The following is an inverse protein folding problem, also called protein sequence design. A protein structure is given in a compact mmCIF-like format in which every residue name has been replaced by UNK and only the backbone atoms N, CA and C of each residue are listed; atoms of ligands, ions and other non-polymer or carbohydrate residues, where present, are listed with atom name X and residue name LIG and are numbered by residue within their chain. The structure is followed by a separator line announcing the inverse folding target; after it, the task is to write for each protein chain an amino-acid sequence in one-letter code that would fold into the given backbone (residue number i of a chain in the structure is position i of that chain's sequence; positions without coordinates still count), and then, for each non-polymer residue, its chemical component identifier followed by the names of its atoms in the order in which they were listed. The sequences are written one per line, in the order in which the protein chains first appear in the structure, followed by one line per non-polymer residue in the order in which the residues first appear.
data_IF_702375561818
#
_entry.id   IF_702375561818
#
_cell.length_a   1.000
_cell.length_b   1.000
_cell.length_c   1.000
_cell.angle_alpha   90.00
_cell.angle_beta   90.00
_cell.angle_gamma   90.00
#
_symmetry.space_group_name_H-M   'P 1'
#
loop_
_entity.id
_entity.type
_entity.pdbx_description
1 polymer ?
#
# COMPACT_ATOMS: atom_id res chain seq x y z
N UNK A 1 3.46 -7.54 -10.10
CA UNK A 1 1.83 -7.18 -9.19
C UNK A 1 1.22 -5.80 -9.79
N UNK A 2 1.79 -5.01 -9.89
CA UNK A 2 1.21 -3.74 -10.61
C UNK A 2 0.72 -3.64 -12.21
N UNK A 3 1.37 -4.82 -12.89
CA UNK A 3 0.46 -5.17 -14.07
C UNK A 3 -0.95 -6.19 -13.63
N UNK A 4 -0.71 -6.78 -12.93
CA UNK A 4 -2.19 -7.98 -12.61
C UNK A 4 -3.35 -6.83 -12.02
N UNK A 5 -2.99 -5.62 -11.13
CA UNK A 5 -3.57 -4.71 -10.98
C UNK A 5 -3.74 -3.59 -11.93
N UNK A 6 -3.44 -3.89 -12.90
CA UNK A 6 -3.61 -3.10 -14.22
C UNK A 6 -3.16 -1.78 -14.25
N UNK A 7 -2.37 -1.14 -13.46
CA UNK A 7 -1.52 0.48 -13.27
C UNK A 7 -0.63 0.46 -14.12
N UNK A 8 -0.01 -0.65 -14.58
CA UNK A 8 1.08 -0.46 -15.86
C UNK A 8 0.61 -1.61 -16.70
N UNK A 9 1.10 -1.28 -18.14
CA UNK A 9 1.10 -2.85 -19.17
C UNK A 9 2.39 -2.81 -19.57
N UNK A 10 3.11 -3.81 -20.08
CA UNK A 10 4.36 -4.85 -20.39
C UNK A 10 4.17 -4.18 -21.82
N UNK A 11 5.08 -3.47 -22.76
CA UNK A 11 5.53 -3.88 -23.81
C UNK A 11 6.69 -4.68 -24.31
N UNK A 12 6.29 -5.22 -24.82
CA UNK A 12 7.61 -6.10 -25.95
C UNK A 12 8.16 -5.96 -26.84
N UNK A 13 9.62 -5.68 -26.92
CA UNK A 13 10.08 -5.05 -28.07
C UNK A 13 11.71 -5.02 -27.90
N UNK A 14 12.23 -3.97 -28.79
CA UNK A 14 13.79 -3.82 -28.63
C UNK A 14 13.86 -2.35 -27.66
N UNK A 15 12.42 -1.94 -27.75
CA UNK A 15 12.36 -0.59 -26.85
C UNK A 15 11.59 -0.70 -25.87
N UNK A 16 11.02 -2.50 -25.46
CA UNK A 16 10.27 -2.94 -24.58
C UNK A 16 10.56 -1.99 -23.14
N UNK A 17 9.64 -2.01 -22.35
CA UNK A 17 9.46 -1.63 -21.09
C UNK A 17 7.77 -1.56 -20.39
N UNK A 18 7.82 -0.80 -19.39
CA UNK A 18 6.28 -0.94 -18.70
C UNK A 18 6.24 0.63 -18.70
N UNK A 19 4.80 0.42 -18.82
CA UNK A 19 4.11 2.22 -19.16
C UNK A 19 2.50 2.03 -18.32
N UNK A 20 2.74 3.41 -17.83
CA UNK A 20 1.11 3.71 -17.45
C UNK A 20 -0.16 3.61 -18.01
N UNK A 21 -1.14 2.49 -17.64
CA UNK A 21 -2.27 1.71 -18.25
C UNK A 21 -3.25 3.30 -17.96
N UNK A 22 -3.31 3.96 -16.71
CA UNK A 22 -3.84 4.86 -16.43
C UNK A 22 -3.46 5.92 -16.43
N UNK A 23 -4.23 7.32 -16.06
CA UNK A 23 -3.74 8.79 -15.95
C UNK A 23 -2.91 9.06 -14.36
N UNK A 24 -1.94 9.50 -14.40
CA UNK A 24 -1.25 9.73 -12.89
C UNK A 24 -2.40 10.58 -11.93
N UNK A 25 -3.29 11.48 -12.73
CA UNK A 25 -3.73 12.37 -11.98
C UNK A 25 -5.23 11.30 -10.86
N UNK A 26 -5.81 10.09 -11.91
CA UNK A 26 -6.60 9.15 -11.37
C UNK A 26 -5.98 7.77 -10.39
N UNK A 27 -4.67 8.21 -10.50
CA UNK A 27 -3.81 7.17 -9.90
C UNK A 27 -3.67 7.46 -8.62
N UNK A 28 -3.91 6.76 -7.47
CA UNK A 28 -4.07 7.37 -5.89
C UNK A 28 -3.03 6.44 -5.56
N UNK A 29 -2.17 6.83 -4.28
CA UNK A 29 -1.54 6.28 -3.60
C UNK A 29 -1.46 4.66 -2.97
N UNK A 30 -3.02 4.87 -2.60
CA UNK A 30 -3.59 3.79 -2.21
C UNK A 30 -3.81 2.26 -3.03
N UNK A 31 -4.33 2.78 -4.19
CA UNK A 31 -4.31 2.10 -5.52
C UNK A 31 -2.82 1.24 -5.62
N UNK A 32 -1.79 1.98 -5.71
CA UNK A 32 -0.25 1.73 -5.92
C UNK A 32 0.35 0.53 -4.67
N UNK A 33 0.01 1.17 -3.83
CA UNK A 33 0.24 0.84 -2.18
C UNK A 33 -0.14 -0.74 -2.08
N UNK A 34 -1.76 -0.85 -1.97
CA UNK A 34 -2.31 -1.97 -2.18
C UNK A 34 -2.05 -3.20 -3.20
N UNK A 35 -1.74 -2.40 -4.51
CA UNK A 35 -1.02 -3.49 -5.72
C UNK A 35 0.02 -4.16 -5.43
N UNK A 36 1.19 -3.37 -4.50
CA UNK A 36 2.45 -3.78 -4.08
C UNK A 36 2.18 -4.55 -2.58
N UNK A 37 1.40 -4.20 -2.08
CA UNK A 37 1.87 -4.85 -0.38
C UNK A 37 0.54 -5.79 -0.09
N UNK A 38 1.22 -6.99 -0.13
CA UNK A 38 0.57 -8.17 0.71
C UNK A 38 0.56 -8.71 1.82
N UNK A 39 0.69 -7.68 2.76
CA UNK A 39 0.85 -7.62 3.73
C UNK A 39 0.40 -6.31 4.75
N UNK A 40 -0.42 -6.20 6.05
CA UNK A 40 -1.02 -5.02 6.97
C UNK A 40 0.71 -4.48 7.72
N UNK A 41 0.65 -3.19 7.17
CA UNK A 41 1.78 -2.56 7.47
C UNK A 41 2.81 -2.46 8.70
N UNK A 42 1.63 -3.11 9.95
CA UNK A 42 1.93 -3.26 11.67
C UNK A 42 1.98 -5.01 11.37
N UNK A 43 3.04 -5.81 11.50
CA UNK A 43 3.18 -6.93 12.09
C UNK A 43 3.37 -7.08 13.59
N UNK A 44 2.24 -7.26 14.55
CA UNK A 44 2.61 -7.49 15.34
C UNK A 44 3.04 -8.76 15.86
N UNK A 45 3.83 -9.67 16.85
CA UNK A 45 4.76 -10.46 16.93
C UNK A 45 3.67 -11.23 18.29
N UNK A 46 2.65 -11.97 17.76
CA UNK A 46 1.32 -12.25 18.67
C UNK A 46 1.84 -13.67 18.71
N UNK A 47 3.08 -14.17 18.52
CA UNK A 47 3.45 -15.83 19.31
C UNK A 47 3.41 -16.26 20.45
N UNK A 48 3.63 -15.35 21.26
CA UNK A 48 3.62 -15.58 23.20
C UNK A 48 2.33 -15.86 23.89
N UNK A 49 1.58 -16.70 23.77
CA UNK A 49 0.04 -16.83 24.30
C UNK A 49 0.45 -18.22 24.94
N UNK A 50 1.48 -18.23 25.59
CA UNK A 50 1.77 -19.97 26.44
C UNK A 50 2.30 -19.07 28.13
N UNK A 51 1.58 -19.51 28.70
CA UNK A 51 1.82 -19.54 30.53
C UNK A 51 0.80 -19.19 31.06
N UNK A 52 1.31 -18.54 32.59
CA UNK A 52 -0.05 -18.03 33.35
C UNK A 52 -0.69 -17.25 33.40
N UNK A 53 -0.12 -16.29 32.67
CA UNK A 53 -0.82 -14.28 31.90
C UNK A 53 -1.61 -15.25 30.37
N UNK A 54 -1.70 -15.92 29.70
CA UNK A 54 -2.30 -16.03 28.23
C UNK A 54 -3.32 -15.51 28.03
N UNK A 55 -4.17 -15.11 29.14
CA UNK A 55 -5.36 -14.24 29.03
C UNK A 55 -5.39 -12.87 28.52
N UNK A 56 -4.31 -12.87 29.83
CA UNK A 56 -4.17 -10.97 30.03
C UNK A 56 -3.06 -10.50 28.53
N UNK A 57 -2.16 -11.11 28.09
CA UNK A 57 -1.67 -11.22 26.99
C UNK A 57 -2.41 -11.21 25.81
N UNK A 58 -3.07 -11.99 25.57
CA UNK A 58 -4.01 -11.79 24.37
C UNK A 58 -4.76 -10.66 24.13
N UNK A 59 -5.51 -10.30 25.38
CA UNK A 59 -6.29 -8.96 25.43
C UNK A 59 -5.28 -8.00 25.18
N UNK A 60 -4.16 -7.88 25.66
CA UNK A 60 -2.86 -6.27 25.40
C UNK A 60 -3.15 -6.72 23.93
N UNK A 61 -2.44 -7.91 23.16
CA UNK A 61 -2.03 -8.10 22.13
C UNK A 61 -3.41 -7.69 20.75
N UNK A 62 -4.86 -8.12 21.45
CA UNK A 62 -5.89 -7.67 20.71
C UNK A 62 -6.22 -6.01 20.47
N UNK A 63 -5.64 -5.48 21.75
CA UNK A 63 -6.10 -4.29 21.72
C UNK A 63 -5.36 -3.49 20.75
N UNK A 64 -3.59 -3.83 20.47
CA UNK A 64 -2.85 -3.20 19.52
C UNK A 64 -2.98 -3.60 18.17
N UNK A 65 -3.48 -4.85 17.84
CA UNK A 65 -4.43 -5.17 16.80
C UNK A 65 -5.43 -4.02 16.22
N UNK A 66 -5.89 -4.18 17.42
CA UNK A 66 -7.39 -3.22 16.74
C UNK A 66 -6.91 -1.58 16.43
N UNK A 67 -6.10 -0.94 17.33
CA UNK A 67 -5.51 0.23 17.20
C UNK A 67 -4.49 0.22 15.93
N UNK A 68 -3.94 -0.70 15.57
CA UNK A 68 -3.05 -0.59 14.47
C UNK A 68 -4.04 -0.93 13.55
N UNK A 69 -5.26 -1.36 13.32
CA UNK A 69 -6.25 -1.63 11.99
C UNK A 69 -6.95 0.10 11.80
N UNK A 70 -6.98 0.63 13.14
CA UNK A 70 -7.71 1.77 12.71
C UNK A 70 -6.61 2.98 12.29
N UNK A 71 -5.35 2.83 12.58
CA UNK A 71 -4.51 3.82 12.23
C UNK A 71 -4.27 3.27 10.88
N UNK A 72 -3.95 2.05 10.27
CA UNK A 72 -3.89 1.88 8.68
C UNK A 72 -5.08 2.37 8.30
N UNK A 73 -6.83 2.46 8.65
CA UNK A 73 -7.31 2.56 7.86
C UNK A 73 -6.98 4.37 7.63
N UNK A 74 -7.12 5.21 8.77
CA UNK A 74 -6.35 6.47 8.50
C UNK A 74 -5.27 7.08 7.52
N UNK A 75 -4.47 6.12 7.45
CA UNK A 75 -3.44 6.37 6.56
C UNK A 75 -3.56 5.99 5.02
N UNK A 76 -4.89 5.08 5.13
CA UNK A 76 -5.00 4.39 3.46
C UNK A 76 -6.10 5.52 3.17
N UNK A 77 -6.53 6.45 4.16
CA UNK A 77 -7.63 7.34 3.61
C UNK A 77 -7.32 8.62 3.38
N UNK A 78 -5.89 8.32 3.91
CA UNK A 78 -4.60 9.91 3.56
C UNK A 78 -4.58 9.41 2.26
N UNK A 79 -4.07 8.20 1.85
CA UNK A 79 -3.28 8.10 0.97
C UNK A 79 -4.03 8.05 -0.45
N UNK A 80 -5.20 7.79 -0.33
CA UNK A 80 -6.50 7.97 -1.16
C UNK A 80 -6.73 9.31 -1.57
N UNK A 81 -6.56 10.38 -0.97
CA UNK A 81 -6.09 11.91 -1.64
C UNK A 81 -5.07 11.91 -2.52
N UNK A 82 -3.67 11.43 -2.25
CA UNK A 82 -2.50 11.36 -2.92
C UNK A 82 -2.74 11.21 -4.49
N UNK A 83 -2.54 11.85 -5.36
CA UNK A 83 -2.19 10.97 -6.65
C UNK A 83 -0.78 11.12 -7.36
N UNK A 84 -0.61 10.05 -8.23
CA UNK A 84 0.36 10.05 -8.41
C UNK A 84 1.40 10.93 -9.32
N UNK A 85 0.76 11.72 -9.81
CA UNK A 85 1.06 13.11 -10.54
C UNK A 85 1.50 14.37 -9.26
N UNK A 86 0.99 14.43 -8.10
CA UNK A 86 0.87 15.27 -7.29
C UNK A 86 2.28 14.81 -6.52
N UNK A 87 2.66 13.45 -6.53
CA UNK A 87 3.83 12.69 -5.98
C UNK A 87 5.39 13.14 -6.77
N UNK A 88 4.91 12.88 -8.25
CA UNK A 88 5.68 13.32 -9.25
C UNK A 88 5.83 14.38 -9.60
N UNK A 89 5.55 15.37 -9.29
CA UNK A 89 5.57 16.35 -9.17
C UNK A 89 6.69 17.56 -8.00
N UNK A 90 6.07 16.35 -6.83
CA UNK A 90 6.55 17.38 -5.33
C UNK A 90 8.54 16.59 -5.81
N UNK A 91 8.43 15.38 -6.12
CA UNK A 91 10.43 15.04 -6.48
C UNK A 91 10.58 15.28 -8.03
N UNK A 92 10.23 15.90 -8.95
CA UNK A 92 10.68 16.45 -10.27
C UNK A 92 10.82 15.58 -11.46
N UNK A 93 9.94 14.87 -11.25
CA UNK A 93 9.41 13.77 -12.46
C UNK A 93 8.42 14.23 -12.91
N UNK A 94 8.49 13.89 -14.66
CA UNK A 94 7.81 14.87 -15.59
C UNK A 94 6.93 12.80 -15.98
N UNK A 95 5.35 13.25 -15.98
CA UNK A 95 4.91 11.91 -16.58
C UNK A 95 4.94 12.04 -18.49
N UNK A 96 5.16 10.86 -18.77
CA UNK A 96 5.40 10.35 -20.36
C UNK A 96 4.20 9.83 -20.73
N UNK A 97 3.58 9.47 -19.72
CA UNK A 97 1.37 9.14 -19.99
C UNK A 97 1.11 10.00 -21.18
N UNK A 98 0.28 9.49 -22.26
CA UNK A 98 0.27 10.51 -23.41
C UNK A 98 -1.64 10.62 -22.90
#
# INVERSE_FOLDING_TARGET
MLTKNGIVESNKGTSGGFVLKKNPHLLHLQEIYCAIEDRKAFHLDVNRTDGERANETAKFNNYFLDLFADVQVDIEDKMKNINLNSVMSRIGIKSGYK
#
